data_IF_583193196650
#
_entry.id   IF_583193196650
#
_cell.length_a   1.000
_cell.length_b   1.000
_cell.length_c   1.000
_cell.angle_alpha   90.00
_cell.angle_beta   90.00
_cell.angle_gamma   90.00
#
_symmetry.space_group_name_H-M   'P 1'
#
loop_
_entity.id
_entity.type
_entity.pdbx_description
1 polymer ?
#
# COMPACT_ATOMS: atom_id res chain seq x y z
N UNK A 1 30.30 0.94 -21.51
CA UNK A 1 29.71 -0.45 -20.86
C UNK A 1 30.38 -0.86 -19.50
N UNK A 2 29.65 -0.27 -18.77
CA UNK A 2 30.17 -0.05 -16.85
C UNK A 2 29.70 -1.75 -16.77
N UNK A 3 30.65 -2.64 -16.38
CA UNK A 3 30.13 -4.19 -15.79
C UNK A 3 30.14 -3.47 -14.00
N UNK A 4 28.82 -3.07 -13.67
CA UNK A 4 28.43 -3.19 -12.44
C UNK A 4 29.05 -4.43 -11.56
N UNK A 5 29.50 -3.77 -10.60
CA UNK A 5 29.75 -4.95 -9.83
C UNK A 5 28.81 -5.62 -9.08
N UNK A 6 28.40 -6.85 -9.70
CA UNK A 6 27.20 -7.95 -9.20
C UNK A 6 27.90 -8.29 -7.53
N UNK A 7 27.65 -8.04 -6.31
CA UNK A 7 27.59 -8.92 -5.40
C UNK A 7 26.90 -9.60 -5.17
N UNK A 8 27.22 -11.39 -5.17
CA UNK A 8 26.22 -12.23 -4.80
C UNK A 8 26.03 -12.88 -3.18
N UNK A 9 25.31 -11.92 -2.81
CA UNK A 9 24.67 -12.35 -1.19
C UNK A 9 24.18 -13.66 -1.20
N UNK A 10 24.20 -14.86 -1.12
CA UNK A 10 22.90 -15.82 -1.17
C UNK A 10 22.55 -15.84 0.11
N UNK A 11 21.32 -15.58 0.48
CA UNK A 11 20.95 -15.45 1.53
C UNK A 11 19.56 -16.73 1.93
N UNK A 12 19.52 -17.64 1.03
CA UNK A 12 18.82 -18.80 0.95
C UNK A 12 18.24 -19.40 2.39
N UNK A 13 16.79 -18.98 2.70
CA UNK A 13 16.74 -19.64 3.54
C UNK A 13 15.41 -20.51 2.76
N UNK A 14 15.68 -22.06 3.10
CA UNK A 14 14.57 -22.95 2.60
C UNK A 14 13.09 -22.90 3.39
N UNK A 15 12.69 -21.96 3.15
CA UNK A 15 10.51 -22.43 4.09
C UNK A 15 9.77 -23.04 2.74
N UNK A 16 8.70 -23.54 3.16
CA UNK A 16 7.65 -24.46 2.51
C UNK A 16 7.22 -24.03 1.32
N UNK A 17 7.41 -22.69 0.91
CA UNK A 17 6.95 -21.86 -0.14
C UNK A 17 7.56 -21.71 -1.72
N UNK A 18 8.78 -22.52 -1.34
CA UNK A 18 9.48 -22.31 -2.78
C UNK A 18 11.14 -21.70 -2.79
N UNK A 19 11.97 -22.04 -3.70
CA UNK A 19 13.29 -21.33 -3.15
C UNK A 19 13.16 -19.39 -3.92
N UNK A 20 13.21 -18.95 -3.05
CA UNK A 20 13.53 -17.41 -2.98
C UNK A 20 15.16 -17.62 -2.67
N UNK A 21 14.89 -16.66 -4.13
CA UNK A 21 17.12 -16.16 -4.36
C UNK A 21 17.01 -14.55 -4.22
N UNK A 22 16.98 -13.96 -3.32
CA UNK A 22 17.63 -12.23 -2.83
C UNK A 22 18.91 -12.51 -3.91
N UNK A 23 18.94 -11.45 -4.48
CA UNK A 23 20.47 -11.07 -4.67
C UNK A 23 20.65 -9.58 -4.85
N UNK A 24 21.62 -8.84 -4.11
CA UNK A 24 21.80 -7.58 -4.49
C UNK A 24 22.23 -6.98 -5.59
N UNK A 25 22.02 -6.17 -6.16
CA UNK A 25 22.44 -5.52 -7.36
C UNK A 25 22.73 -3.88 -7.04
N UNK A 26 24.41 -3.67 -7.18
CA UNK A 26 24.61 -2.59 -7.06
C UNK A 26 24.38 -1.87 -8.38
N UNK A 27 23.99 -0.88 -8.84
CA UNK A 27 23.56 -0.24 -10.34
C UNK A 27 23.88 0.92 -10.34
N UNK A 28 24.62 1.67 -10.65
CA UNK A 28 24.91 3.24 -11.37
C UNK A 28 25.06 3.54 -9.36
N UNK A 29 23.68 4.50 -9.16
CA UNK A 29 23.83 4.86 -7.43
C UNK A 29 22.56 4.70 -6.96
N UNK A 30 22.16 3.00 -7.01
CA UNK A 30 21.19 2.40 -6.93
C UNK A 30 21.71 1.52 -5.77
N UNK A 31 21.19 0.38 -5.15
CA UNK A 31 21.37 -0.90 -4.43
C UNK A 31 19.69 -0.95 -5.30
N UNK A 32 19.67 -1.81 -5.80
CA UNK A 32 18.51 -3.02 -6.39
C UNK A 32 18.68 -4.24 -5.48
N UNK A 33 17.97 -4.59 -4.71
CA UNK A 33 17.30 -6.33 -4.23
C UNK A 33 16.45 -6.55 -5.52
N UNK A 34 17.00 -8.08 -5.95
CA UNK A 34 16.52 -9.19 -6.80
C UNK A 34 15.63 -10.06 -6.23
N UNK A 35 14.52 -10.24 -6.07
CA UNK A 35 14.14 -11.34 -5.69
C UNK A 35 13.03 -12.14 -6.77
N UNK A 36 13.97 -13.35 -6.93
CA UNK A 36 13.58 -14.48 -7.78
C UNK A 36 12.62 -15.48 -6.92
N UNK A 37 11.56 -15.93 -7.57
CA UNK A 37 10.73 -17.00 -6.79
C UNK A 37 10.19 -17.44 -7.88
N UNK A 38 9.73 -18.97 -7.39
CA UNK A 38 8.53 -19.70 -8.52
C UNK A 38 7.41 -19.16 -7.78
N UNK A 39 6.15 -19.21 -8.73
CA UNK A 39 5.05 -18.21 -9.02
C UNK A 39 3.97 -19.53 -8.79
N UNK A 40 3.25 -19.71 -7.36
CA UNK A 40 2.66 -20.82 -7.35
C UNK A 40 1.36 -20.38 -8.11
N UNK A 41 0.70 -21.42 -9.06
CA UNK A 41 -1.05 -21.09 -9.38
C UNK A 41 -1.51 -21.23 -8.18
N UNK A 42 -2.93 -20.20 -8.34
CA UNK A 42 -3.51 -20.52 -7.55
C UNK A 42 -4.51 -21.67 -7.64
N UNK A 43 -5.83 -22.03 -6.55
CA UNK A 43 -6.68 -23.34 -6.94
C UNK A 43 -7.48 -22.80 -8.09
N UNK A 44 -8.16 -21.39 -8.14
CA UNK A 44 -8.79 -21.21 -9.33
C UNK A 44 -8.03 -21.27 -10.55
N UNK A 45 -6.48 -20.35 -10.91
CA UNK A 45 -6.05 -20.65 -12.20
C UNK A 45 -5.85 -22.29 -12.14
N UNK A 46 -5.42 -23.67 -11.32
CA UNK A 46 -5.22 -24.86 -11.67
C UNK A 46 -6.83 -25.36 -12.18
N UNK A 47 -7.55 -24.61 -11.90
CA UNK A 47 -8.81 -24.81 -11.98
C UNK A 47 -9.50 -24.78 -13.32
N UNK A 48 -9.20 -23.75 -13.83
CA UNK A 48 -8.99 -23.06 -15.48
C UNK A 48 -8.04 -23.81 -16.47
N UNK A 49 -7.11 -24.44 -16.15
CA UNK A 49 -6.47 -25.28 -16.76
C UNK A 49 -6.71 -26.36 -16.95
N UNK A 50 -7.48 -26.78 -15.87
CA UNK A 50 -7.63 -28.80 -16.07
C UNK A 50 -8.76 -28.57 -16.75
N UNK A 51 -9.45 -27.52 -17.46
CA UNK A 51 -10.17 -27.84 -18.75
C UNK A 51 -9.92 -28.06 -20.02
N UNK A 52 -8.47 -28.28 -20.31
CA UNK A 52 -8.08 -28.27 -21.60
C UNK A 52 -8.01 -30.06 -21.54
N UNK A 53 -8.28 -30.35 -22.11
CA UNK A 53 -8.50 -31.72 -21.94
C UNK A 53 -6.90 -32.51 -22.33
N UNK A 54 -6.36 -31.85 -23.00
CA UNK A 54 -5.02 -32.67 -24.16
C UNK A 54 -3.49 -31.69 -23.46
N UNK A 55 -3.97 -31.71 -22.07
CA UNK A 55 -2.28 -31.19 -21.74
C UNK A 55 -2.08 -32.10 -19.97
N UNK A 56 -3.02 -33.61 -19.83
CA UNK A 56 -2.90 -33.95 -18.76
C UNK A 56 -1.45 -34.42 -18.05
N UNK A 57 -0.46 -34.37 -19.30
CA UNK A 57 1.22 -34.49 -18.93
C UNK A 57 1.81 -33.22 -19.08
N UNK A 58 1.16 -32.08 -18.51
CA UNK A 58 1.86 -30.56 -18.46
C UNK A 58 2.84 -31.01 -17.28
N UNK A 59 4.02 -30.35 -17.72
CA UNK A 59 4.93 -30.10 -16.94
C UNK A 59 5.03 -28.91 -16.28
N UNK A 60 5.39 -29.29 -14.54
CA UNK A 60 5.27 -28.27 -14.29
C UNK A 60 5.81 -26.73 -14.04
N UNK A 61 5.53 -25.92 -15.47
CA UNK A 61 6.17 -24.94 -15.79
C UNK A 61 5.43 -23.89 -15.21
N UNK A 62 6.46 -23.94 -13.64
CA UNK A 62 6.63 -22.93 -12.58
C UNK A 62 7.43 -21.44 -13.14
N UNK A 63 6.16 -20.92 -13.51
CA UNK A 63 6.90 -19.30 -13.75
C UNK A 63 8.00 -18.59 -13.01
N UNK A 64 8.82 -18.52 -12.86
CA UNK A 64 9.93 -18.13 -12.47
C UNK A 64 9.94 -16.48 -12.35
N UNK A 65 9.37 -15.80 -11.49
CA UNK A 65 9.16 -14.14 -11.80
C UNK A 65 10.87 -13.34 -10.76
N UNK A 66 11.07 -12.80 -11.58
CA UNK A 66 12.00 -11.96 -10.66
C UNK A 66 11.64 -10.61 -10.42
N UNK A 67 11.11 -10.07 -9.42
CA UNK A 67 10.83 -8.42 -9.22
C UNK A 67 12.18 -8.10 -8.15
N UNK A 68 12.35 -6.77 -8.86
CA UNK A 68 13.66 -5.87 -8.42
C UNK A 68 12.75 -4.81 -7.02
N UNK A 69 13.28 -4.79 -6.40
CA UNK A 69 13.14 -3.50 -5.08
C UNK A 69 14.02 -2.62 -4.72
N UNK A 70 13.83 -1.55 -4.60
CA UNK A 70 15.04 -0.68 -3.83
C UNK A 70 14.38 0.11 -2.53
N UNK A 71 15.11 0.66 -1.77
CA UNK A 71 15.22 1.32 -0.70
C UNK A 71 14.64 2.60 -0.98
N UNK A 72 13.47 3.31 -0.50
CA UNK A 72 13.15 4.61 -0.42
C UNK A 72 12.33 4.68 0.72
N UNK A 73 12.25 5.75 1.45
CA UNK A 73 11.64 7.00 2.46
C UNK A 73 11.65 5.88 3.76
N UNK A 74 12.82 4.86 3.95
CA UNK A 74 12.98 3.99 4.71
C UNK A 74 12.37 2.62 4.51
N UNK A 75 11.76 2.58 3.83
CA UNK A 75 10.62 0.74 3.48
C UNK A 75 11.53 0.73 2.07
N UNK A 76 11.06 -1.00 1.79
CA UNK A 76 11.91 -1.49 0.78
C UNK A 76 10.44 -1.35 0.05
N UNK A 77 10.48 -0.90 -1.61
CA UNK A 77 9.11 -0.78 -2.74
C UNK A 77 9.81 -1.09 -4.17
N UNK A 78 8.70 -1.43 -4.97
CA UNK A 78 9.29 -2.04 -6.04
C UNK A 78 10.08 -1.13 -6.97
N UNK A 79 11.13 -1.59 -7.76
CA UNK A 79 11.99 -0.80 -9.04
C UNK A 79 10.39 -0.03 -9.56
N UNK A 80 10.97 1.39 -9.49
CA UNK A 80 10.46 1.95 -10.63
C UNK A 80 11.42 2.75 -11.34
N UNK A 81 11.87 2.19 -12.70
CA UNK A 81 12.92 3.15 -13.23
C UNK A 81 12.54 4.59 -14.09
N UNK A 82 11.14 4.49 -14.21
CA UNK A 82 11.16 5.50 -14.79
C UNK A 82 9.30 6.41 -14.28
N UNK A 83 9.79 6.86 -13.01
CA UNK A 83 8.53 7.24 -12.13
C UNK A 83 8.02 8.65 -13.15
N UNK A 84 6.40 8.46 -12.82
CA UNK A 84 5.41 9.68 -13.72
C UNK A 84 5.26 10.54 -12.74
N UNK A 85 6.05 11.92 -12.40
CA UNK A 85 5.15 12.95 -11.90
C UNK A 85 3.91 13.20 -12.43
N UNK A 86 2.79 12.95 -11.76
CA UNK A 86 1.28 13.41 -12.52
C UNK A 86 1.35 14.35 -11.06
N UNK A 87 0.65 15.21 -11.28
CA UNK A 87 -0.09 16.50 -10.56
C UNK A 87 -1.18 15.90 -9.66
N UNK A 88 -1.14 16.24 -8.59
CA UNK A 88 -2.29 14.99 -7.62
C UNK A 88 -3.10 16.42 -6.95
N UNK A 89 -4.31 15.96 -6.77
CA UNK A 89 -5.31 17.11 -6.54
C UNK A 89 -5.75 16.45 -5.41
N UNK A 90 -5.68 15.24 -5.12
CA UNK A 90 -6.71 15.08 -4.01
C UNK A 90 -6.52 13.37 -3.88
N UNK A 91 -6.00 12.92 -2.50
CA UNK A 91 -5.81 11.75 -2.51
C UNK A 91 -7.30 11.59 -1.39
N UNK A 92 -7.79 10.49 -1.12
CA UNK A 92 -9.12 10.20 -0.34
C UNK A 92 -8.90 8.22 -0.13
N UNK A 93 -8.07 8.18 1.27
CA UNK A 93 -8.44 7.19 1.94
C UNK A 93 -9.43 6.26 2.50
N UNK A 94 -9.43 5.46 2.75
CA UNK A 94 -10.70 4.94 3.65
C UNK A 94 -10.67 3.36 4.03
N UNK A 95 -11.20 3.48 5.76
CA UNK A 95 -10.77 1.36 5.87
C UNK A 95 -11.89 1.08 5.86
N UNK A 96 -12.31 -0.34 5.99
CA UNK A 96 -13.40 -0.96 6.39
C UNK A 96 -13.36 -1.69 7.54
N UNK A 97 -14.37 -2.14 8.16
CA UNK A 97 -13.93 -2.94 9.53
C UNK A 97 -13.84 -4.04 9.17
N UNK A 98 -13.38 -4.95 10.21
CA UNK A 98 -12.79 -6.63 10.03
C UNK A 98 -13.73 -7.17 11.31
N UNK A 99 -13.52 -8.43 11.60
CA UNK A 99 -13.69 -9.10 13.10
C UNK A 99 -12.82 -8.73 13.85
N UNK A 100 -13.15 -7.92 15.08
CA UNK A 100 -12.37 -7.50 15.96
C UNK A 100 -12.38 -5.82 15.71
N UNK A 101 -11.32 -5.27 16.52
CA UNK A 101 -11.15 -4.08 16.67
C UNK A 101 -10.31 -2.77 15.21
N UNK A 102 -10.51 -3.68 14.26
CA UNK A 102 -10.28 -2.60 13.08
C UNK A 102 -10.22 -1.00 12.76
N UNK A 103 -9.47 -0.21 12.70
CA UNK A 103 -10.09 0.98 12.71
C UNK A 103 -10.25 1.62 11.77
N UNK A 104 -11.67 2.22 11.69
CA UNK A 104 -12.64 2.36 10.85
C UNK A 104 -12.61 3.92 10.92
N UNK A 105 -11.96 4.53 9.25
CA UNK A 105 -11.99 5.78 8.86
C UNK A 105 -12.05 6.71 7.87
N UNK A 106 -12.12 7.73 7.40
CA UNK A 106 -11.84 8.08 6.15
C UNK A 106 -11.21 9.63 6.56
N UNK A 107 -10.00 9.49 5.25
CA UNK A 107 -9.16 10.23 5.48
C UNK A 107 -9.12 11.36 3.79
N UNK A 108 -8.73 12.43 3.91
CA UNK A 108 -8.86 13.28 2.33
C UNK A 108 -7.80 14.17 2.64
N UNK A 109 -6.81 14.38 1.53
CA UNK A 109 -5.67 15.31 1.50
C UNK A 109 -6.03 16.25 0.26
N UNK A 110 -6.33 17.29 -0.09
CA UNK A 110 -6.28 18.05 -1.09
C UNK A 110 -4.83 18.73 -1.32
N UNK A 111 -5.27 19.20 -2.77
CA UNK A 111 -3.48 20.25 -3.47
C UNK A 111 -3.29 21.63 -2.60
N UNK A 112 -4.05 21.88 -1.48
CA UNK A 112 -4.07 23.00 -0.52
C UNK A 112 -2.95 22.47 0.58
N UNK A 113 -3.17 21.35 -0.01
CA UNK A 113 -2.34 20.18 1.84
C UNK A 113 -3.33 20.08 2.89
N UNK A 114 -4.58 20.70 2.69
CA UNK A 114 -5.82 20.60 3.57
C UNK A 114 -6.01 18.94 4.07
N UNK A 115 -5.91 18.56 5.00
CA UNK A 115 -6.81 17.17 5.27
C UNK A 115 -7.49 17.38 6.30
N UNK A 116 -8.63 16.07 6.02
CA UNK A 116 -9.53 16.12 6.94
C UNK A 116 -9.71 14.49 7.14
N UNK A 117 -9.92 14.29 8.38
CA UNK A 117 -9.71 13.11 9.29
C UNK A 117 -11.76 12.90 9.83
N UNK A 118 -12.21 11.52 9.13
CA UNK A 118 -13.34 11.32 10.10
C UNK A 118 -13.25 9.82 10.56
N UNK A 119 -12.39 9.81 11.82
CA UNK A 119 -12.50 8.92 12.74
C UNK A 119 -13.79 8.30 13.24
N UNK A 120 -13.96 7.22 12.64
CA UNK A 120 -15.20 6.37 12.89
C UNK A 120 -15.42 5.71 14.42
N UNK A 121 -14.20 4.65 14.16
CA UNK A 121 -14.39 3.62 15.26
C UNK A 121 -12.92 3.15 15.33
N UNK A 122 -12.71 2.42 16.63
CA UNK A 122 -11.51 1.44 17.20
C UNK A 122 -10.00 1.78 16.42
N UNK A 123 -9.98 3.66 16.06
CA UNK A 123 -9.00 4.23 16.08
C UNK A 123 -7.57 4.48 17.28
N UNK A 124 -7.19 3.45 17.52
CA UNK A 124 -6.18 3.40 18.60
C UNK A 124 -5.08 3.06 18.62
N UNK A 125 -4.20 3.88 19.66
CA UNK A 125 -2.80 4.03 19.47
C UNK A 125 -2.31 3.44 20.69
N UNK A 126 -1.53 2.55 21.00
CA UNK A 126 -0.65 2.08 21.91
C UNK A 126 0.71 2.80 22.20
N UNK A 127 0.86 3.18 23.45
CA UNK A 127 2.05 4.07 23.51
C UNK A 127 2.96 3.12 24.48
N UNK A 128 4.28 2.83 24.82
CA UNK A 128 4.86 1.99 25.73
C UNK A 128 4.46 2.95 27.05
N UNK A 129 4.20 3.87 27.35
CA UNK A 129 3.89 4.39 28.82
C UNK A 129 2.31 4.64 28.86
N UNK A 130 1.68 4.16 28.28
CA UNK A 130 0.48 4.27 28.75
C UNK A 130 -0.27 2.91 28.68
N UNK A 131 -0.89 2.29 30.06
CA UNK A 131 -1.99 0.93 30.23
C UNK A 131 -3.05 1.07 29.34
N UNK A 132 -3.27 2.93 29.18
CA UNK A 132 -4.19 2.68 28.00
C UNK A 132 -4.22 3.00 26.52
N UNK A 133 -5.02 2.62 25.76
CA UNK A 133 -4.70 3.58 24.19
C UNK A 133 -5.44 4.84 24.45
N UNK A 134 -4.83 5.86 23.60
CA UNK A 134 -5.21 7.29 23.29
C UNK A 134 -6.47 6.34 22.10
N UNK A 135 -7.67 6.76 22.33
CA UNK A 135 -8.24 6.38 21.32
C UNK A 135 -9.50 7.81 20.75
N UNK A 136 -8.90 7.87 18.85
CA UNK A 136 -9.04 8.89 18.23
C UNK A 136 -10.44 9.11 17.65
N UNK A 137 -11.66 9.42 18.07
CA UNK A 137 -13.03 9.60 17.26
C UNK A 137 -13.58 10.93 16.91
N UNK A 138 -13.79 11.44 15.79
CA UNK A 138 -14.45 12.17 15.08
C UNK A 138 -14.13 12.98 14.14
N UNK A 139 -14.75 13.94 13.74
CA UNK A 139 -14.02 14.94 12.66
C UNK A 139 -13.12 15.59 12.95
N UNK A 140 -12.23 15.93 11.85
CA UNK A 140 -10.56 16.41 12.61
C UNK A 140 -10.18 17.01 11.06
N UNK A 141 -9.76 18.48 11.44
CA UNK A 141 -8.96 19.27 9.90
C UNK A 141 -7.58 19.48 10.54
N UNK A 142 -6.64 19.68 9.43
CA UNK A 142 -5.02 20.04 9.70
C UNK A 142 -4.81 20.60 8.54
N UNK A 143 -3.71 21.42 8.77
CA UNK A 143 -2.43 21.10 6.68
C UNK A 143 -1.43 20.81 7.24
N UNK A 144 -1.38 19.77 6.32
CA UNK A 144 0.02 18.83 6.20
C UNK A 144 1.46 19.91 5.89
N UNK A 145 2.21 20.15 6.65
CA UNK A 145 3.77 20.70 6.47
C UNK A 145 3.89 20.34 4.73
N UNK A 146 4.36 22.04 4.19
CA UNK A 146 5.21 21.16 2.73
C UNK A 146 5.88 20.01 2.70
N UNK A 147 7.26 19.87 2.81
CA UNK A 147 7.65 18.80 3.58
C UNK A 147 7.30 16.92 3.62
N UNK A 148 6.09 17.23 4.30
CA UNK A 148 5.37 15.72 4.50
C UNK A 148 4.47 15.88 3.29
N UNK A 149 3.63 16.94 2.58
CA UNK A 149 3.06 16.65 1.83
C UNK A 149 3.80 16.08 0.36
N UNK A 150 4.95 17.05 0.37
CA UNK A 150 5.82 16.36 -1.05
C UNK A 150 6.17 14.82 -1.05
N UNK A 151 6.36 14.24 0.16
CA UNK A 151 6.89 12.79 0.81
C UNK A 151 6.03 12.20 0.15
N UNK A 152 4.54 12.82 0.32
CA UNK A 152 3.52 11.89 0.31
C UNK A 152 3.27 11.98 -1.14
N UNK A 153 3.25 12.87 -2.40
CA UNK A 153 3.14 12.96 -3.41
C UNK A 153 4.81 12.43 -4.21
N UNK A 154 5.79 11.79 -3.83
CA UNK A 154 6.66 11.75 -4.26
C UNK A 154 6.38 9.85 -3.66
N UNK A 155 6.02 9.87 -3.27
CA UNK A 155 5.70 8.23 -2.76
C UNK A 155 4.87 7.69 -3.36
N UNK A 156 3.83 8.56 -4.20
CA UNK A 156 2.26 8.01 -5.05
C UNK A 156 3.05 8.05 -6.34
N UNK A 157 3.72 9.19 -6.24
CA UNK A 157 3.93 9.36 -8.18
C UNK A 157 4.85 8.47 -9.01
N UNK A 158 5.76 7.38 -7.28
CA UNK A 158 6.91 6.30 -7.52
C UNK A 158 5.97 5.45 -8.02
N UNK A 159 4.62 4.97 -7.26
CA UNK A 159 4.36 3.75 -7.23
C UNK A 159 3.76 3.26 -8.94
N UNK A 160 3.64 4.12 -10.04
CA UNK A 160 3.27 4.10 -10.95
C UNK A 160 1.45 3.73 -11.00
N UNK A 161 0.95 4.29 -10.02
CA UNK A 161 -0.23 4.42 -9.25
C UNK A 161 -1.52 3.98 -10.58
N UNK A 162 -1.11 4.72 -11.68
CA UNK A 162 -2.27 4.26 -12.94
C UNK A 162 -2.12 3.04 -13.34
N UNK A 163 -1.15 2.36 -13.26
CA UNK A 163 -1.83 0.78 -14.04
C UNK A 163 -1.41 0.33 -12.89
N UNK A 164 -1.55 -0.20 -11.31
CA UNK A 164 -1.95 -0.75 -10.51
C UNK A 164 -3.48 -1.16 -10.60
N UNK A 165 -3.10 -2.27 -10.39
CA UNK A 165 -5.29 -3.51 -10.29
C UNK A 165 -6.44 -2.41 -9.41
N UNK A 166 -7.25 -2.30 -10.06
CA UNK A 166 -8.10 -1.75 -9.48
C UNK A 166 -8.58 -2.38 -8.21
N UNK A 167 -8.37 -4.39 -7.89
CA UNK A 167 -8.92 -4.23 -7.38
C UNK A 167 -7.71 -5.59 -6.62
N UNK A 168 -7.89 -5.93 -4.93
CA UNK A 168 -7.12 -6.78 -4.74
C UNK A 168 -7.74 -7.45 -3.44
N UNK A 169 -7.34 -8.83 -3.46
CA UNK A 169 -8.59 -9.78 -2.75
C UNK A 169 -7.72 -10.59 -1.85
N UNK A 170 -7.60 -11.10 -1.08
CA UNK A 170 -7.39 -12.41 -0.21
C UNK A 170 -8.84 -13.35 -0.26
N UNK A 171 -8.17 -14.59 -0.46
CA UNK A 171 -9.28 -15.78 -0.56
C UNK A 171 -9.51 -15.90 0.77
N UNK A 172 -9.46 -14.85 2.36
CA UNK A 172 -9.85 -15.33 3.60
C UNK A 172 -10.73 -14.68 3.86
N UNK A 173 -11.75 -14.56 4.77
CA UNK A 173 -12.65 -14.13 5.46
C UNK A 173 -12.13 -13.01 6.33
N UNK A 174 -12.96 -11.95 7.15
CA UNK A 174 -12.68 -11.19 7.88
C UNK A 174 -11.34 -10.40 8.03
N UNK A 175 -10.74 -10.02 7.10
CA UNK A 175 -9.92 -9.12 6.76
C UNK A 175 -10.48 -7.73 7.00
N UNK A 176 -9.35 -6.59 7.10
CA UNK A 176 -9.74 -5.54 6.96
C UNK A 176 -9.44 -4.60 5.55
N UNK A 177 -10.59 -3.78 4.75
CA UNK A 177 -10.01 -3.59 3.60
C UNK A 177 -9.90 -1.92 3.57
N UNK A 178 -8.98 -1.93 2.63
CA UNK A 178 -8.74 -0.07 1.95
C UNK A 178 -8.99 -0.50 1.21
N UNK A 179 -9.35 1.15 0.59
CA UNK A 179 -9.87 2.10 -0.23
C UNK A 179 -9.21 3.03 -0.59
N UNK A 180 -8.58 3.18 -1.64
CA UNK A 180 -7.67 4.30 -2.24
C UNK A 180 -8.21 4.78 -3.53
N UNK A 181 -8.42 6.23 -3.71
CA UNK A 181 -9.44 7.26 -4.42
C UNK A 181 -8.00 8.73 -4.58
N UNK A 182 -7.44 8.45 -5.83
CA UNK A 182 -6.01 9.28 -6.36
C UNK A 182 -6.88 10.43 -7.49
N UNK A 183 -7.14 11.72 -7.34
CA UNK A 183 -7.50 12.39 -8.62
C UNK A 183 -6.16 12.80 -8.69
N UNK A 184 -6.01 13.08 -10.40
CA UNK A 184 -5.09 13.58 -10.56
C UNK A 184 -4.92 13.96 -11.70
N UNK A 185 -4.40 14.91 -12.59
CA UNK A 185 -4.28 15.39 -13.90
C UNK A 185 -4.93 15.87 -14.64
N UNK A 186 -5.83 16.89 -13.71
CA UNK A 186 -7.28 17.65 -14.58
C UNK A 186 -8.17 16.69 -14.38
N UNK A 187 -8.38 16.15 -12.76
CA UNK A 187 -9.65 15.47 -12.61
C UNK A 187 -9.93 13.94 -12.51
N UNK A 188 -8.84 13.81 -13.47
CA UNK A 188 -8.66 11.59 -13.70
C UNK A 188 -8.70 11.01 -12.41
N UNK A 189 -9.26 9.62 -12.28
CA UNK A 189 -9.42 9.15 -10.98
C UNK A 189 -8.94 8.01 -11.14
N UNK A 190 -7.94 7.63 -9.97
CA UNK A 190 -7.75 5.88 -10.13
C UNK A 190 -8.39 5.43 -8.53
N UNK A 191 -9.26 4.28 -8.87
CA UNK A 191 -9.81 3.93 -7.56
C UNK A 191 -9.14 2.41 -7.14
N UNK A 192 -8.44 2.19 -6.39
CA UNK A 192 -7.80 0.72 -5.55
C UNK A 192 -8.97 0.42 -4.28
N UNK A 193 -9.62 -0.68 -4.47
CA UNK A 193 -9.93 -1.57 -3.50
C UNK A 193 -9.35 -2.75 -2.92
N UNK A 194 -8.20 -2.74 -2.05
CA UNK A 194 -7.64 -4.09 -1.30
C UNK A 194 -8.38 -4.41 -0.63
N UNK A 195 -8.83 -6.04 -0.53
CA UNK A 195 -9.22 -6.22 0.65
C UNK A 195 -8.43 -7.24 1.30
N UNK A 196 -8.09 -7.05 2.48
CA UNK A 196 -6.53 -7.98 3.23
C UNK A 196 -5.16 -7.15 3.23
N UNK A 197 -5.29 -5.78 2.03
CA UNK A 197 -4.02 -4.68 2.15
C UNK A 197 -2.94 -5.93 1.54
N UNK A 198 -3.75 -7.02 0.56
CA UNK A 198 -2.27 -7.59 -0.47
C UNK A 198 -1.77 -7.31 -1.52
N UNK A 199 -2.08 -5.70 -1.70
CA UNK A 199 -1.30 -5.54 -3.10
C UNK A 199 0.16 -5.41 -3.01
N UNK A 200 0.58 -4.56 -3.99
CA UNK A 200 2.18 -4.27 -3.96
C UNK A 200 2.37 -3.93 -2.97
N UNK A 201 3.70 -3.95 -2.67
CA UNK A 201 4.53 -3.53 -1.65
C UNK A 201 4.33 -2.10 -1.34
N UNK A 202 4.71 -1.15 -2.68
CA UNK A 202 4.44 0.06 -2.36
C UNK A 202 3.21 0.72 -1.87
N UNK A 203 2.31 -0.47 -2.53
CA UNK A 203 1.06 0.28 -2.01
C UNK A 203 0.49 -0.04 -0.44
N UNK A 204 1.13 -1.31 -0.29
CA UNK A 204 0.92 -1.61 1.40
C UNK A 204 2.11 -0.14 2.14
N UNK A 205 2.44 -0.01 1.52
CA UNK A 205 3.68 1.07 2.78
C UNK A 205 3.01 2.49 2.18
N UNK A 206 2.15 2.85 1.30
CA UNK A 206 1.04 3.98 1.38
C UNK A 206 0.14 3.99 2.38
N UNK A 207 -0.53 2.77 2.37
CA UNK A 207 -1.64 2.84 3.15
C UNK A 207 -1.16 2.98 4.99
N UNK A 208 0.30 2.03 5.43
CA UNK A 208 0.89 2.05 6.08
C UNK A 208 1.09 4.01 6.54
N UNK A 209 1.76 4.46 5.73
CA UNK A 209 1.83 5.89 5.77
C UNK A 209 0.58 6.99 6.08
N UNK A 210 -0.50 6.65 5.12
CA UNK A 210 -1.89 7.23 5.55
C UNK A 210 -2.66 6.98 6.79
N UNK A 211 -2.26 5.66 7.07
CA UNK A 211 -3.08 5.33 8.26
C UNK A 211 -2.29 6.19 9.90
N UNK A 212 -0.97 6.12 9.60
CA UNK A 212 -0.44 6.92 10.40
C UNK A 212 -0.72 8.08 10.83
N UNK A 213 -1.01 9.01 9.51
CA UNK A 213 -1.51 10.29 9.84
C UNK A 213 -2.89 10.48 10.78
N UNK A 214 -3.22 10.17 11.44
CA UNK A 214 -4.36 9.85 12.16
C UNK A 214 -3.96 10.25 13.69
N UNK A 215 -2.42 9.61 13.87
CA UNK A 215 -1.52 9.70 15.17
C UNK A 215 -0.46 10.84 15.07
N UNK A 216 0.38 11.38 14.09
CA UNK A 216 1.26 12.04 13.36
C UNK A 216 0.72 13.43 13.17
N UNK A 217 -0.24 13.62 12.97
CA UNK A 217 -0.10 15.28 12.96
C UNK A 217 -1.62 15.48 14.00
N UNK A 218 -1.10 17.15 13.77
CA UNK A 218 -2.06 17.85 15.03
C UNK A 218 -3.49 17.98 14.57
N UNK A 219 -4.28 17.21 15.13
CA UNK A 219 -5.72 17.43 14.45
C UNK A 219 -6.34 18.14 15.74
N UNK A 220 -7.44 19.36 14.83
CA UNK A 220 -8.21 20.25 14.86
C UNK A 220 -9.71 19.83 15.05
N UNK A 221 -10.30 19.01 16.16
CA UNK A 221 -11.93 19.00 15.71
C UNK A 221 -12.72 19.98 15.49
N UNK A 222 -13.24 19.00 14.07
CA UNK A 222 -14.23 20.26 13.50
C UNK A 222 -15.54 20.27 14.29
N UNK A 223 -16.05 21.43 14.35
CA UNK A 223 -17.48 21.68 15.14
C UNK A 223 -18.45 20.79 14.78
N UNK A 224 -18.91 20.12 15.53
CA UNK A 224 -20.22 19.74 14.97
C UNK A 224 -21.09 20.53 14.28
N UNK A 225 -21.43 20.25 13.50
CA UNK A 225 -22.98 21.06 12.37
C UNK A 225 -23.93 20.62 13.49
N UNK A 226 -24.19 21.85 14.25
CA UNK A 226 -25.51 21.86 14.91
C UNK A 226 -26.70 21.38 14.13
N UNK A 227 -27.35 20.45 14.33
CA UNK A 227 -28.07 19.47 13.92
C UNK A 227 -29.58 20.46 13.90
N UNK A 228 -30.44 20.96 13.01
CA UNK A 228 -31.55 21.90 13.02
C UNK A 228 -32.67 21.16 14.30
N UNK A 229 -32.20 20.18 14.99
CA UNK A 229 -33.51 19.55 15.18
C UNK A 229 -34.14 20.04 17.14
N UNK A 230 -33.08 20.98 17.57
CA UNK A 230 -33.23 21.95 19.11
C UNK A 230 -33.47 23.39 19.06
N UNK A 231 -34.70 23.54 18.43
CA UNK A 231 -35.42 24.62 18.41
C UNK A 231 -37.20 24.83 18.62
#
# INVERSE_FOLDING_TARGET
>A
MDDGTYTYHNLSHMNQEGCIYPVIIHQDQHTLIELTYQKRLTYRERNLKKYQPEEFYATHNDELITQSYIFRHGELVEYNPNPISYDIEKIAFSTRGCYGSCPVFKLTINESRQAELNAIRFNRKYTPESQQPTLLEGLYLTDLSPERYEKLIDQINYLDFPNLKDSYALEVTDQASSTLTITYGGGQVKAINDYGKQGTRGLSNLYLALSKLRFDLQWQPQAKPMSDSDN
#
